data_IF_795855238968
#
_entry.id   IF_795855238968
#
_cell.length_a   1.000
_cell.length_b   1.000
_cell.length_c   1.000
_cell.angle_alpha   90.00
_cell.angle_beta   90.00
_cell.angle_gamma   90.00
#
_symmetry.space_group_name_H-M   'P 1'
#
loop_
_entity.id
_entity.type
_entity.pdbx_description
1 polymer ?
#
# COMPACT_ATOMS: atom_id res chain seq x y z
N UNK A 1 -13.47 4.59 12.72
CA UNK A 1 -12.44 5.31 12.56
C UNK A 1 -12.30 5.94 11.19
N UNK A 2 -12.16 5.63 9.94
CA UNK A 2 -12.23 6.80 8.69
C UNK A 2 -13.09 7.91 8.57
N UNK A 3 -14.02 8.00 8.98
CA UNK A 3 -14.88 8.77 9.16
C UNK A 3 -14.70 9.98 10.01
N UNK A 4 -13.96 9.91 10.94
CA UNK A 4 -12.96 10.56 11.80
C UNK A 4 -11.57 11.92 11.20
N UNK A 5 -11.35 10.98 10.25
CA UNK A 5 -10.09 11.31 9.98
C UNK A 5 -9.86 11.97 8.46
N UNK A 6 -11.40 11.60 7.74
CA UNK A 6 -11.66 11.61 6.45
C UNK A 6 -11.36 13.27 5.58
N UNK A 7 -11.56 14.02 6.81
CA UNK A 7 -10.98 15.87 5.92
C UNK A 7 -9.96 15.53 5.20
N UNK A 8 -8.72 14.47 6.35
CA UNK A 8 -7.47 14.57 6.08
C UNK A 8 -6.68 13.74 5.23
N UNK A 9 -7.88 12.51 4.79
CA UNK A 9 -7.03 11.20 4.07
C UNK A 9 -8.33 10.98 2.96
N UNK A 10 -7.90 10.43 1.83
CA UNK A 10 -8.27 10.51 0.51
C UNK A 10 -7.91 8.72 0.43
N UNK A 11 -9.27 7.70 0.50
CA UNK A 11 -9.23 6.53 0.47
C UNK A 11 -9.90 6.00 -0.48
N UNK A 12 -9.93 5.09 -1.01
CA UNK A 12 -10.57 3.83 -2.12
C UNK A 12 -10.31 2.84 -1.92
N UNK A 13 -10.90 2.01 -3.34
CA UNK A 13 -10.37 0.79 -4.09
C UNK A 13 -9.34 0.71 -5.09
N UNK A 14 -8.30 -0.09 -4.33
CA UNK A 14 -6.97 0.20 -5.71
C UNK A 14 -7.07 -1.31 -5.56
N UNK A 15 -6.63 -1.05 -7.23
CA UNK A 15 -6.39 -2.50 -7.97
C UNK A 15 -5.00 -3.27 -7.86
N UNK A 16 -5.25 -4.03 -8.02
CA UNK A 16 -4.03 -4.89 -8.39
C UNK A 16 -3.19 -4.42 -9.04
N UNK A 17 -3.02 -4.04 -10.20
CA UNK A 17 -1.76 -3.34 -10.54
C UNK A 17 -1.14 -1.92 -9.52
N UNK A 18 -2.18 -1.25 -9.26
CA UNK A 18 -1.60 -0.43 -8.48
C UNK A 18 -1.22 -0.85 -7.12
N UNK A 19 -1.40 -1.56 -6.64
CA UNK A 19 -1.16 -2.39 -5.40
C UNK A 19 0.23 -2.82 -5.55
N UNK A 20 0.39 -3.74 -6.97
CA UNK A 20 1.77 -4.46 -7.52
C UNK A 20 2.65 -3.57 -7.56
N UNK A 21 2.41 -2.13 -8.39
CA UNK A 21 3.50 -1.11 -8.90
C UNK A 21 3.91 -0.25 -7.33
N UNK A 22 3.08 -0.53 -6.33
CA UNK A 22 3.09 -0.28 -5.07
C UNK A 22 4.16 -0.97 -4.26
N UNK A 23 4.29 -1.35 -4.31
CA UNK A 23 5.11 -2.90 -3.59
C UNK A 23 6.66 -3.32 -4.11
N UNK A 24 6.25 -3.26 -5.35
CA UNK A 24 7.40 -3.48 -6.23
C UNK A 24 8.15 -2.19 -6.09
N UNK A 25 7.72 -0.58 -5.82
CA UNK A 25 8.68 0.73 -6.36
C UNK A 25 8.97 1.13 -5.21
N UNK A 26 8.00 1.27 -4.05
CA UNK A 26 8.15 1.55 -2.85
C UNK A 26 7.72 0.86 -1.24
N UNK A 27 7.94 -0.47 -1.91
CA UNK A 27 7.95 -1.33 -0.55
C UNK A 27 8.98 -1.18 0.35
N UNK A 28 8.61 -1.50 1.29
CA UNK A 28 10.23 -1.27 2.33
C UNK A 28 9.28 -2.33 3.56
N UNK A 29 10.05 -3.10 4.28
CA UNK A 29 10.13 -4.18 5.16
C UNK A 29 10.25 -3.01 6.89
N UNK A 30 9.36 -3.17 7.25
CA UNK A 30 9.85 -3.00 8.97
C UNK A 30 10.67 -4.06 10.13
N UNK A 31 11.95 -3.75 9.86
CA UNK A 31 12.74 -4.22 10.95
C UNK A 31 13.01 -3.56 12.35
N UNK A 32 12.93 -3.77 13.70
CA UNK A 32 13.77 -2.90 14.25
C UNK A 32 13.34 -1.48 14.32
N UNK A 33 12.43 -1.29 14.18
CA UNK A 33 12.21 0.57 13.68
C UNK A 33 12.78 0.64 12.25
N UNK A 34 13.61 0.19 11.90
CA UNK A 34 14.08 0.39 10.30
C UNK A 34 13.52 0.21 9.18
N UNK A 35 13.72 0.98 8.45
CA UNK A 35 12.85 0.77 7.05
C UNK A 35 14.04 0.13 5.94
N UNK A 36 13.82 -1.55 5.76
CA UNK A 36 15.05 -1.66 4.56
C UNK A 36 14.12 -2.50 3.20
N UNK A 37 14.87 -1.79 2.13
CA UNK A 37 14.14 -1.90 0.32
C UNK A 37 13.57 -3.77 0.79
N UNK A 38 12.33 -3.62 0.06
CA UNK A 38 12.04 -5.49 -0.38
C UNK A 38 13.34 -5.58 -1.58
N UNK A 39 14.31 -5.96 -1.67
CA UNK A 39 14.87 -6.32 -3.02
C UNK A 39 15.32 -7.79 -3.13
N UNK A 40 14.44 -8.49 -2.36
CA UNK A 40 14.83 -9.99 -2.54
C UNK A 40 13.90 -10.90 -1.58
N UNK A 41 13.29 -12.10 -2.13
CA UNK A 41 12.32 -12.83 -1.91
C UNK A 41 12.74 -13.13 -0.22
N UNK A 42 14.13 -13.51 -0.14
CA UNK A 42 14.76 -14.01 1.50
C UNK A 42 14.45 -13.17 1.98
N UNK A 43 14.31 -11.96 2.57
CA UNK A 43 14.11 -11.07 3.35
C UNK A 43 12.34 -11.82 3.63
N UNK A 44 11.62 -11.48 2.85
CA UNK A 44 10.21 -11.84 3.27
C UNK A 44 9.64 -13.37 3.00
N UNK A 45 10.97 -14.59 2.81
CA UNK A 45 10.30 -15.50 3.47
C UNK A 45 11.19 -15.69 4.52
N UNK A 46 12.13 -15.13 5.18
CA UNK A 46 12.72 -14.87 6.51
C UNK A 46 11.86 -14.66 7.54
N UNK A 47 11.23 -13.52 7.36
CA UNK A 47 10.11 -12.82 7.92
C UNK A 47 8.62 -13.69 8.36
N UNK A 48 8.14 -13.65 7.66
CA UNK A 48 7.14 -14.85 7.14
C UNK A 48 6.81 -15.47 6.57
N UNK A 49 7.78 -16.08 5.83
CA UNK A 49 7.93 -18.00 5.56
C UNK A 49 7.04 -18.79 6.29
N UNK A 50 7.12 -18.68 7.77
CA UNK A 50 6.61 -19.35 8.59
C UNK A 50 4.88 -19.65 8.10
N UNK A 51 4.66 -18.31 7.81
CA UNK A 51 2.75 -18.05 7.26
C UNK A 51 2.64 -18.49 5.79
N UNK A 52 3.62 -18.87 4.81
CA UNK A 52 3.65 -19.02 4.03
C UNK A 52 3.60 -18.28 2.77
N UNK A 53 3.93 -16.96 2.95
CA UNK A 53 4.39 -15.91 2.47
C UNK A 53 5.89 -15.82 2.07
N UNK A 54 6.13 -16.67 1.04
CA UNK A 54 7.01 -16.50 0.19
C UNK A 54 8.11 -15.69 -0.38
N UNK A 55 7.36 -15.42 -1.54
CA UNK A 55 7.76 -14.10 -2.24
C UNK A 55 6.76 -13.29 -2.64
N UNK A 56 7.27 -11.78 -3.37
CA UNK A 56 6.67 -10.51 -3.13
C UNK A 56 4.99 -10.85 -3.66
N UNK A 57 4.83 -11.92 -4.44
CA UNK A 57 3.54 -11.64 -5.27
C UNK A 57 2.53 -12.64 -4.09
N UNK A 58 3.10 -13.39 -3.54
CA UNK A 58 2.24 -14.41 -2.59
C UNK A 58 1.92 -13.13 -1.41
N UNK A 59 3.04 -11.89 -1.15
CA UNK A 59 2.47 -10.78 -0.47
C UNK A 59 1.16 -9.99 -0.89
N UNK A 60 1.54 -9.53 -2.50
CA UNK A 60 0.74 -8.84 -3.03
C UNK A 60 -0.78 -9.63 -3.30
N UNK A 61 -0.72 -11.15 -3.10
CA UNK A 61 -2.30 -11.70 -3.43
C UNK A 61 -2.85 -12.06 -1.98
N UNK A 62 -1.82 -11.79 -0.76
CA UNK A 62 -2.40 -11.74 0.99
C UNK A 62 -2.74 -10.27 0.88
N UNK A 63 -2.91 -9.12 0.72
CA UNK A 63 -2.98 -7.97 0.57
C UNK A 63 -4.31 -7.57 -0.26
N UNK A 64 -4.23 -8.38 -1.50
CA UNK A 64 -5.24 -7.92 -2.33
C UNK A 64 -6.44 -8.96 -2.18
N UNK A 65 -6.91 -10.12 -1.71
CA UNK A 65 -7.75 -11.10 -1.44
C UNK A 65 -8.20 -10.95 0.01
N UNK A 66 -6.99 -10.03 0.84
CA UNK A 66 -7.62 -9.96 2.01
C UNK A 66 -7.40 -11.12 2.82
N UNK A 67 -6.62 -12.02 3.04
CA UNK A 67 -6.28 -13.39 3.46
C UNK A 67 -5.93 -13.66 4.60
N UNK A 68 -5.71 -14.91 5.22
CA UNK A 68 -6.36 -15.07 7.01
C UNK A 68 -4.84 -14.39 7.42
N UNK A 69 -3.92 -13.61 6.71
CA UNK A 69 -2.52 -13.53 7.35
C UNK A 69 -2.06 -12.25 6.86
N UNK A 70 -3.77 -11.01 6.38
CA UNK A 70 -3.34 -9.98 5.77
C UNK A 70 -2.57 -9.02 6.70
N UNK A 71 -3.30 -9.33 7.87
CA UNK A 71 -2.63 -8.28 9.65
C UNK A 71 -1.27 -8.31 9.41
N UNK A 72 -0.49 -9.63 9.31
CA UNK A 72 1.21 -9.96 9.39
C UNK A 72 1.73 -9.34 8.11
N UNK A 73 0.94 -9.64 6.62
CA UNK A 73 1.25 -8.75 5.36
C UNK A 73 1.44 -7.38 5.58
N UNK A 74 0.58 -6.91 6.43
CA UNK A 74 0.54 -5.17 5.98
C UNK A 74 1.26 -4.58 6.98
N UNK A 75 1.70 -5.59 8.39
CA UNK A 75 2.24 -4.96 9.17
C UNK A 75 3.85 -5.04 9.21
N UNK A 76 4.05 -6.40 8.49
CA UNK A 76 5.24 -6.30 7.70
C UNK A 76 5.67 -5.34 6.61
N UNK A 77 5.07 -4.55 5.79
CA UNK A 77 5.32 -3.18 5.12
C UNK A 77 4.60 -2.46 5.96
N UNK A 78 6.25 -1.55 5.47
CA UNK A 78 6.33 -0.16 6.42
C UNK A 78 5.28 0.93 5.76
N UNK A 79 4.77 2.09 5.88
CA UNK A 79 3.93 2.60 5.14
C UNK A 79 4.75 3.22 4.01
N UNK A 80 3.98 3.60 2.70
CA UNK A 80 4.51 3.67 1.76
C UNK A 80 4.54 5.57 1.75
N UNK A 81 5.64 5.71 1.42
CA UNK A 81 6.12 7.29 1.16
C UNK A 81 6.67 7.87 -0.45
N UNK A 82 4.60 8.33 -0.49
CA UNK A 82 4.14 9.17 -1.92
C UNK A 82 5.06 10.05 -2.15
N UNK A 83 5.32 10.46 -3.41
CA UNK A 83 5.22 11.84 -3.87
C UNK A 83 3.80 12.42 -3.76
N UNK A 84 4.35 13.80 -4.35
CA UNK A 84 3.20 14.96 -4.54
C UNK A 84 2.79 14.88 -5.79
N UNK A 85 1.17 14.33 -5.85
CA UNK A 85 0.67 13.91 -6.95
C UNK A 85 1.24 15.01 -8.83
N UNK A 86 1.05 13.93 -9.61
CA UNK A 86 1.59 15.15 -10.69
C UNK A 86 0.63 15.75 -11.38
N UNK A 87 0.73 17.17 -11.55
CA UNK A 87 -0.47 17.90 -11.82
C UNK A 87 -1.01 18.22 -10.60
N UNK A 88 -0.66 18.12 -9.61
CA UNK A 88 -1.67 18.26 -8.14
C UNK A 88 -2.68 18.16 -7.62
N UNK A 89 -3.28 18.46 -6.66
CA UNK A 89 -4.77 18.24 -6.13
C UNK A 89 -5.60 19.33 -6.87
N UNK A 90 -6.80 18.97 -6.85
CA UNK A 90 -7.90 19.18 -7.29
C UNK A 90 -8.90 19.99 -6.13
N UNK A 91 -8.77 21.41 -5.75
CA UNK A 91 -9.90 21.90 -5.43
C UNK A 91 -11.19 21.93 -6.66
N UNK A 92 -12.02 21.06 -6.24
CA UNK A 92 -13.44 21.04 -6.46
C UNK A 92 -14.54 20.76 -5.61
N UNK A 93 -15.71 21.17 -5.74
CA UNK A 93 -16.45 21.57 -4.81
C UNK A 93 -16.94 20.46 -4.18
N UNK A 94 -16.16 19.56 -3.03
CA UNK A 94 -16.26 17.96 -2.60
C UNK A 94 -14.90 17.43 -2.62
N UNK A 95 -13.89 18.40 -2.42
CA UNK A 95 -12.48 18.27 -2.36
C UNK A 95 -12.17 16.97 -2.81
N UNK A 96 -10.55 16.57 -2.02
CA UNK A 96 -9.84 15.61 -2.73
C UNK A 96 -10.15 14.44 -1.58
N UNK A 97 -10.25 15.20 -0.56
CA UNK A 97 -10.33 14.00 0.82
C UNK A 97 -12.01 12.93 0.63
N UNK A 98 -12.07 11.71 1.80
CA UNK A 98 -12.88 11.00 1.72
C UNK A 98 -12.27 9.62 0.77
N UNK A 99 -13.66 8.91 0.96
CA UNK A 99 -13.73 7.93 -0.16
C UNK A 99 -13.52 8.35 -1.94
N UNK A 100 -12.81 8.02 -2.51
CA UNK A 100 -12.79 7.94 -4.13
C UNK A 100 -12.94 6.66 -4.55
N UNK A 101 -13.45 5.82 -4.12
CA UNK A 101 -13.64 4.64 -4.62
C UNK A 101 -12.58 3.87 -5.78
N UNK A 102 -12.65 3.39 -7.17
CA UNK A 102 -12.21 3.04 -7.68
C UNK A 102 -11.04 4.25 -8.25
N UNK A 103 -11.17 5.92 -8.13
CA UNK A 103 -10.93 6.27 -9.09
C UNK A 103 -9.54 7.30 -7.97
N UNK A 104 -9.01 6.26 -6.74
CA UNK A 104 -8.08 6.26 -6.15
C UNK A 104 -7.09 5.74 -6.95
N UNK A 105 -7.07 4.61 -7.85
CA UNK A 105 -6.05 4.18 -8.52
C UNK A 105 -5.33 5.06 -9.69
N UNK A 106 -6.36 6.55 -10.10
CA UNK A 106 -5.84 7.45 -10.84
C UNK A 106 -4.82 8.23 -10.02
N UNK A 107 -4.95 8.49 -8.83
CA UNK A 107 -4.31 9.08 -7.71
C UNK A 107 -3.20 8.58 -7.34
N UNK A 108 -3.47 7.27 -7.39
CA UNK A 108 -2.00 6.53 -6.78
C UNK A 108 -1.02 6.68 -7.47
N UNK A 109 -1.50 6.32 -9.48
CA UNK A 109 -0.67 6.20 -10.15
C UNK A 109 0.09 8.08 -10.71
N UNK A 110 -0.53 8.72 -10.19
CA UNK A 110 0.04 10.07 -9.85
C UNK A 110 0.97 10.35 -9.39
N UNK A 111 1.29 9.81 -8.31
CA UNK A 111 1.92 10.03 -6.86
C UNK A 111 2.90 8.76 -7.19
N UNK A 112 2.99 7.40 -7.80
CA UNK A 112 4.10 6.51 -7.95
C UNK A 112 5.19 7.47 -8.97
#
# INVERSE_FOLDING_TARGET
MLRRVEPYVTYGYPNLKSVRELIYKRGFRKVNKQRIALTDNFIIEETLGKNGIICIEDLIHEIMTVGPLFREANNFLWPFKLKAPLGGLKKKEGGDAGNREDYINELIRRMN
#
